data_IF_220057900340
#
_entry.id   IF_220057900340
#
_cell.length_a   1.000
_cell.length_b   1.000
_cell.length_c   1.000
_cell.angle_alpha   90.00
_cell.angle_beta   90.00
_cell.angle_gamma   90.00
#
_symmetry.space_group_name_H-M   'P 1'
#
loop_
_entity.id
_entity.type
_entity.pdbx_description
1 polymer ?
#
# COMPACT_ATOMS: atom_id res chain seq x y z
N UNK A 1 -9.29 49.33 37.61
CA UNK A 1 -10.07 47.91 37.93
C UNK A 1 -10.26 46.59 37.42
N UNK A 2 -10.51 47.21 36.36
CA UNK A 2 -11.19 46.12 34.95
C UNK A 2 -10.04 45.30 34.46
N UNK A 3 -8.47 45.96 34.23
CA UNK A 3 -7.91 45.19 33.66
C UNK A 3 -7.26 43.90 33.99
N UNK A 4 -6.90 44.08 36.09
CA UNK A 4 -7.07 43.26 36.91
C UNK A 4 -7.96 42.30 36.35
N UNK A 5 -8.77 42.48 36.71
CA UNK A 5 -9.98 41.25 36.78
C UNK A 5 -10.03 40.56 35.47
N UNK A 6 -9.77 41.28 33.83
CA UNK A 6 -9.26 40.71 33.10
C UNK A 6 -8.38 39.53 32.98
N UNK A 7 -7.42 40.06 33.77
CA UNK A 7 -5.77 39.40 33.45
C UNK A 7 -6.24 37.62 34.56
N UNK A 8 -7.22 37.87 35.70
CA UNK A 8 -7.37 36.87 36.38
C UNK A 8 -8.98 35.96 36.00
N UNK A 9 -9.13 36.73 35.27
CA UNK A 9 -10.36 35.74 34.23
C UNK A 9 -9.56 34.54 33.16
N UNK A 10 -8.55 35.39 32.48
CA UNK A 10 -7.33 34.74 31.24
C UNK A 10 -6.77 33.71 32.48
N UNK A 11 -6.51 34.15 33.25
CA UNK A 11 -5.39 33.12 33.86
C UNK A 11 -6.43 31.93 34.98
N UNK A 12 -7.48 31.98 35.46
CA UNK A 12 -8.40 31.49 36.00
C UNK A 12 -8.91 29.92 34.46
N UNK A 13 -9.46 30.42 33.55
CA UNK A 13 -9.41 30.04 32.06
C UNK A 13 -8.93 28.53 31.56
N UNK A 14 -7.25 29.41 31.67
CA UNK A 14 -5.81 28.84 31.56
C UNK A 14 -5.42 27.66 32.18
N UNK A 15 -5.92 27.60 33.76
CA UNK A 15 -5.79 26.86 34.74
C UNK A 15 -6.81 26.04 35.14
N UNK A 16 -7.95 26.05 34.72
CA UNK A 16 -9.40 25.50 35.02
C UNK A 16 -9.60 24.30 33.82
N UNK A 17 -9.07 24.43 32.81
CA UNK A 17 -9.28 23.45 32.02
C UNK A 17 -8.17 22.21 32.31
N UNK A 18 -8.37 21.62 33.03
CA UNK A 18 -7.99 20.31 33.91
C UNK A 18 -6.96 19.44 32.93
N UNK A 19 -5.88 19.48 33.20
CA UNK A 19 -4.83 18.03 33.49
C UNK A 19 -4.97 17.06 32.04
N UNK A 20 -3.75 16.44 32.54
CA UNK A 20 -2.87 15.65 30.86
C UNK A 20 -3.70 15.40 30.32
N UNK A 21 -4.10 15.57 28.62
CA UNK A 21 -4.33 14.46 27.85
C UNK A 21 -3.03 13.83 27.87
N UNK A 22 -3.28 12.50 28.67
CA UNK A 22 -2.34 11.22 28.82
C UNK A 22 -2.08 11.33 27.63
N UNK A 23 -0.58 11.40 27.34
CA UNK A 23 -0.03 11.36 26.22
C UNK A 23 -0.11 9.52 25.93
N UNK A 24 -1.24 10.12 24.46
CA UNK A 24 -1.72 8.29 24.58
C UNK A 24 0.05 7.70 23.92
N UNK A 25 0.30 6.78 24.05
CA UNK A 25 1.72 6.22 24.31
C UNK A 25 1.60 5.82 22.94
N UNK A 26 2.07 6.35 21.80
CA UNK A 26 2.15 5.28 20.77
C UNK A 26 1.84 4.07 20.80
N UNK A 27 1.23 3.26 20.86
CA UNK A 27 1.31 1.69 20.59
C UNK A 27 2.40 1.31 19.72
N UNK A 28 3.49 0.86 20.32
CA UNK A 28 4.09 0.09 19.38
C UNK A 28 3.79 -0.52 18.85
N UNK A 29 3.59 -0.34 17.00
CA UNK A 29 2.74 -0.89 16.28
C UNK A 29 1.96 -0.13 15.17
N UNK A 30 2.24 -0.88 14.66
CA UNK A 30 0.63 -0.44 13.36
C UNK A 30 -0.28 -0.04 14.33
N UNK A 31 -1.03 0.87 13.70
CA UNK A 31 -2.52 1.51 13.89
C UNK A 31 -3.53 0.52 13.08
N UNK A 32 -4.93 0.50 14.28
CA UNK A 32 -5.74 -0.53 12.98
C UNK A 32 -6.23 -0.08 11.61
N UNK A 33 -6.05 1.45 11.63
CA UNK A 33 -6.32 1.75 9.88
C UNK A 33 -4.99 1.36 9.26
N UNK A 34 -3.62 2.09 9.64
CA UNK A 34 -2.97 1.38 8.97
C UNK A 34 -3.04 -0.36 8.61
N UNK A 35 -2.73 -0.89 9.16
CA UNK A 35 -2.81 -2.84 9.10
C UNK A 35 -4.35 -2.82 8.29
N UNK A 36 -5.53 -1.74 7.98
CA UNK A 36 -6.55 -2.03 7.20
C UNK A 36 -6.14 -1.97 5.90
N UNK A 37 -5.50 -0.33 5.62
CA UNK A 37 -4.55 -0.08 4.29
C UNK A 37 -3.99 -1.18 3.86
N UNK A 38 -2.51 -1.34 4.56
CA UNK A 38 -1.68 -2.74 4.28
C UNK A 38 -2.54 -4.03 3.58
N UNK A 39 -3.54 -4.52 4.46
CA UNK A 39 -4.48 -5.79 3.88
C UNK A 39 -5.02 -5.51 2.71
N UNK A 40 -5.69 -4.48 2.37
CA UNK A 40 -6.35 -3.97 1.44
C UNK A 40 -5.16 -3.83 -0.06
N UNK A 41 -3.78 -3.48 0.51
CA UNK A 41 -2.79 -2.78 -0.75
C UNK A 41 -2.40 -4.87 -1.21
N UNK A 42 -2.56 -5.45 -0.09
CA UNK A 42 -2.01 -6.89 -0.32
C UNK A 42 -3.04 -7.55 -0.80
N UNK A 43 -4.26 -7.25 -0.79
CA UNK A 43 -5.38 -8.18 -1.86
C UNK A 43 -5.59 -7.27 -3.10
N UNK A 44 -4.86 -5.71 -3.33
CA UNK A 44 -5.21 -5.65 -4.50
C UNK A 44 -3.74 -5.99 -5.48
N UNK A 45 -2.63 -6.32 -4.89
CA UNK A 45 -1.24 -6.82 -5.47
C UNK A 45 -1.52 -8.33 -6.21
N UNK A 46 -2.49 -8.85 -5.19
CA UNK A 46 -2.62 -10.24 -5.26
C UNK A 46 -3.63 -10.34 -6.38
N UNK A 47 -4.65 -9.52 -6.89
CA UNK A 47 -5.52 -9.38 -8.28
C UNK A 47 -4.80 -8.92 -8.91
N UNK A 48 -4.07 -7.97 -9.17
CA UNK A 48 -2.63 -7.71 -10.39
C UNK A 48 -2.02 -8.71 -10.28
N UNK A 49 -1.16 -9.63 -9.65
CA UNK A 49 -0.38 -10.89 -9.95
C UNK A 49 -1.20 -12.02 -11.22
N UNK A 50 -3.02 -12.05 -10.45
CA UNK A 50 -4.17 -12.90 -11.26
C UNK A 50 -3.91 -12.82 -12.13
N UNK A 51 -4.51 -11.75 -12.39
CA UNK A 51 -4.17 -10.89 -14.16
C UNK A 51 -2.56 -11.10 -14.80
N UNK A 52 -1.96 -10.90 -14.08
CA UNK A 52 -0.46 -11.13 -15.09
C UNK A 52 -0.60 -12.31 -15.60
N UNK A 53 -0.93 -13.36 -14.32
CA UNK A 53 -0.92 -14.74 -14.66
C UNK A 53 -1.93 -15.07 -16.11
N UNK A 54 -3.05 -14.76 -15.84
CA UNK A 54 -3.94 -15.14 -17.39
C UNK A 54 -3.59 -14.57 -18.32
N UNK A 55 -2.77 -13.08 -18.26
CA UNK A 55 -2.58 -12.41 -19.14
C UNK A 55 -0.82 -13.21 -19.62
N UNK A 56 -0.14 -13.65 -19.39
CA UNK A 56 1.08 -14.46 -19.52
C UNK A 56 0.47 -15.97 -19.98
N UNK A 57 -0.55 -16.54 -19.31
CA UNK A 57 -1.20 -17.88 -20.35
C UNK A 57 -1.89 -17.54 -21.32
N UNK A 58 -2.22 -16.34 -21.40
CA UNK A 58 -3.01 -16.04 -22.98
C UNK A 58 -1.71 -15.63 -23.67
N UNK A 59 -0.41 -15.20 -23.46
CA UNK A 59 0.73 -15.00 -24.43
C UNK A 59 1.27 -16.53 -24.60
N UNK A 60 1.45 -17.13 -23.81
CA UNK A 60 2.02 -18.42 -23.70
C UNK A 60 1.04 -19.46 -24.95
N UNK A 61 -0.70 -19.40 -24.94
CA UNK A 61 -1.05 -19.84 -26.12
C UNK A 61 -1.13 -19.28 -27.14
N UNK A 62 -1.01 -17.87 -27.60
CA UNK A 62 -0.48 -17.37 -28.72
C UNK A 62 0.62 -17.48 -29.53
N UNK A 63 1.76 -17.67 -28.16
CA UNK A 63 3.33 -18.06 -29.31
C UNK A 63 2.78 -19.60 -29.68
N UNK A 64 2.32 -20.32 -29.07
CA UNK A 64 1.97 -22.47 -29.55
C UNK A 64 1.21 -22.01 -30.99
N UNK A 65 0.30 -20.82 -31.07
CA UNK A 65 -0.40 -20.33 -32.33
C UNK A 65 0.46 -19.67 -33.66
N UNK A 66 2.13 -19.03 -32.95
CA UNK A 66 2.58 -18.19 -33.81
C UNK A 66 3.46 -19.18 -33.98
N UNK A 67 3.83 -20.20 -33.83
CA UNK A 67 5.28 -21.40 -33.96
C UNK A 67 6.33 -21.35 -35.22
N UNK A 68 5.73 -21.22 -36.58
CA UNK A 68 6.26 -21.33 -37.81
C UNK A 68 6.51 -19.47 -38.15
N UNK A 69 5.67 -18.42 -37.13
CA UNK A 69 5.66 -16.95 -37.88
C UNK A 69 7.07 -16.41 -36.42
N UNK A 70 8.42 -16.21 -36.75
CA UNK A 70 9.30 -16.15 -36.00
C UNK A 70 9.39 -14.58 -35.72
N UNK A 71 8.84 -13.73 -36.36
CA UNK A 71 8.71 -12.43 -35.95
C UNK A 71 7.64 -12.06 -35.18
N UNK A 72 6.39 -12.50 -35.22
CA UNK A 72 5.37 -12.41 -34.26
C UNK A 72 5.88 -13.02 -32.72
N UNK A 73 6.36 -14.38 -33.09
CA UNK A 73 7.06 -15.14 -31.95
C UNK A 73 7.65 -14.12 -30.70
N UNK A 74 8.86 -13.48 -31.86
CA UNK A 74 10.02 -12.41 -31.30
C UNK A 74 9.09 -11.46 -30.26
N UNK A 75 7.77 -10.80 -30.85
CA UNK A 75 7.30 -9.98 -30.35
C UNK A 75 6.36 -10.41 -28.93
N UNK A 76 5.66 -11.60 -29.26
CA UNK A 76 5.41 -12.13 -27.94
C UNK A 76 6.51 -11.95 -27.06
N UNK A 77 7.27 -12.59 -27.30
CA UNK A 77 8.61 -13.15 -26.52
C UNK A 77 9.05 -11.93 -25.09
N UNK A 78 8.72 -11.04 -26.26
CA UNK A 78 9.17 -9.52 -25.61
C UNK A 78 8.43 -8.81 -24.66
N UNK A 79 6.81 -9.01 -24.96
CA UNK A 79 5.67 -9.46 -24.39
C UNK A 79 5.72 -9.94 -22.83
N UNK A 80 6.10 -11.06 -22.92
CA UNK A 80 6.48 -11.82 -21.97
C UNK A 80 7.17 -11.52 -21.08
N UNK A 81 8.37 -11.26 -21.34
CA UNK A 81 9.35 -10.70 -20.65
C UNK A 81 9.00 -9.44 -19.91
N UNK A 82 8.23 -8.91 -20.52
CA UNK A 82 7.62 -7.15 -19.81
C UNK A 82 6.63 -7.88 -18.37
N UNK A 83 5.90 -9.05 -19.06
CA UNK A 83 5.08 -9.37 -17.64
C UNK A 83 5.74 -9.97 -16.80
N UNK A 84 6.80 -10.79 -17.09
CA UNK A 84 7.47 -11.63 -15.83
C UNK A 84 8.54 -10.36 -15.14
N UNK A 85 8.83 -9.68 -15.96
CA UNK A 85 9.17 -7.95 -14.89
C UNK A 85 8.51 -7.62 -13.75
N UNK A 86 7.00 -7.30 -14.80
CA UNK A 86 6.16 -6.81 -13.95
C UNK A 86 5.61 -7.31 -12.77
N UNK A 87 5.37 -9.06 -12.96
CA UNK A 87 5.13 -9.85 -11.81
C UNK A 87 6.35 -9.46 -10.50
N UNK A 88 7.58 -9.53 -10.91
CA UNK A 88 8.63 -9.91 -10.29
C UNK A 88 8.76 -8.42 -9.33
N UNK A 89 8.23 -7.34 -9.81
CA UNK A 89 8.00 -6.20 -9.29
C UNK A 89 6.61 -5.90 -8.05
N UNK A 90 6.19 -6.52 -8.71
CA UNK A 90 4.36 -7.18 -7.55
C UNK A 90 4.48 -7.79 -6.90
N UNK A 91 5.41 -8.94 -6.85
CA UNK A 91 6.11 -10.11 -5.58
C UNK A 91 6.71 -9.14 -4.75
N UNK A 92 7.82 -8.39 -5.34
CA UNK A 92 8.36 -7.75 -4.51
C UNK A 92 7.87 -6.38 -3.67
N UNK A 93 6.94 -6.25 -3.72
CA UNK A 93 6.18 -4.75 -3.12
C UNK A 93 4.79 -5.91 -2.34
N UNK A 94 4.68 -6.99 -2.83
CA UNK A 94 3.95 -7.51 -1.81
C UNK A 94 4.15 -8.16 -1.22
N UNK A 95 5.46 -8.60 -1.04
CA UNK A 95 6.28 -9.41 -0.27
C UNK A 95 6.89 -7.86 1.26
N UNK A 96 7.31 -7.00 1.04
CA UNK A 96 7.60 -5.82 1.42
C UNK A 96 6.09 -5.05 2.16
N UNK A 97 4.96 -5.30 1.95
CA UNK A 97 4.24 -4.97 2.52
C UNK A 97 3.38 -6.06 3.30
N UNK A 98 3.38 -7.41 3.15
CA UNK A 98 3.41 -8.56 4.23
C UNK A 98 4.27 -8.39 5.36
N UNK A 99 5.56 -8.03 5.30
CA UNK A 99 6.81 -7.86 6.24
C UNK A 99 6.31 -7.08 7.08
N UNK A 100 5.65 -5.76 6.55
CA UNK A 100 5.47 -4.47 7.10
C UNK A 100 3.86 -5.20 8.18
N UNK A 101 3.09 -6.18 8.00
CA UNK A 101 2.08 -6.58 8.79
C UNK A 101 2.83 -7.17 9.83
N UNK A 102 3.90 -8.10 9.99
CA UNK A 102 4.28 -9.15 10.68
C UNK A 102 4.58 -8.20 11.71
#
# INVERSE_FOLDING_TARGET
DEYLARRAAAVAVASAEAAPVAAAVPAEGLSAKEERELRKELSRLERRLDRLGEREAGLHAAMAEAADDYERLGRLDAELKEIASEKDTVEADWLALADRLE
#
